data_IF_481061236774
#
_entry.id   IF_481061236774
#
_cell.length_a   1.000
_cell.length_b   1.000
_cell.length_c   1.000
_cell.angle_alpha   90.00
_cell.angle_beta   90.00
_cell.angle_gamma   90.00
#
_symmetry.space_group_name_H-M   'P 1'
#
loop_
_entity.id
_entity.type
_entity.pdbx_description
1 polymer ?
#
# COMPACT_ATOMS: atom_id res chain seq x y z
N UNK A 1 -11.47 7.43 -7.72
CA UNK A 1 -10.66 8.51 -6.89
C UNK A 1 -9.20 7.31 -6.96
N UNK A 2 -8.17 8.23 -6.85
CA UNK A 2 -6.96 7.28 -6.50
C UNK A 2 -6.37 7.82 -5.54
N UNK A 3 -6.01 7.10 -4.41
CA UNK A 3 -5.03 7.57 -3.48
C UNK A 3 -3.56 7.04 -3.55
N UNK A 4 -2.48 7.97 -3.46
CA UNK A 4 -1.43 7.65 -3.32
C UNK A 4 -0.74 7.58 -1.70
N UNK A 5 -0.37 6.16 -1.33
CA UNK A 5 0.35 5.71 -0.26
C UNK A 5 2.03 5.52 -0.03
N UNK A 6 2.54 6.77 -0.17
CA UNK A 6 3.75 6.71 0.37
C UNK A 6 4.09 7.54 1.60
N UNK A 7 5.74 7.42 1.27
CA UNK A 7 5.97 7.56 3.27
C UNK A 7 6.39 9.23 3.07
N UNK A 8 6.31 9.48 1.75
CA UNK A 8 6.16 11.30 1.80
C UNK A 8 5.25 12.17 2.66
N UNK A 9 4.03 11.81 2.24
CA UNK A 9 2.35 11.83 2.68
C UNK A 9 3.03 11.35 4.48
N UNK A 10 2.03 12.45 5.11
CA UNK A 10 1.56 12.16 6.71
C UNK A 10 0.65 11.42 6.73
N UNK A 11 0.61 10.53 7.94
CA UNK A 11 -0.49 8.98 7.94
C UNK A 11 -1.39 9.29 8.13
N UNK A 12 -1.79 10.93 9.07
CA UNK A 12 -2.93 11.36 9.18
C UNK A 12 -4.11 11.74 8.25
N UNK A 13 -3.33 12.15 7.20
CA UNK A 13 -3.75 12.53 5.68
C UNK A 13 -3.80 11.19 4.84
N UNK A 14 -3.11 10.54 5.15
CA UNK A 14 -3.43 8.74 4.34
C UNK A 14 -4.59 8.42 5.18
N UNK A 15 -5.03 7.97 6.47
CA UNK A 15 -6.01 7.67 6.84
C UNK A 15 -7.56 8.49 6.86
N UNK A 16 -7.13 9.63 6.75
CA UNK A 16 -8.81 10.13 6.28
C UNK A 16 -9.13 10.20 5.10
N UNK A 17 -8.05 9.85 3.86
CA UNK A 17 -8.43 9.35 2.46
C UNK A 17 -8.39 8.14 2.27
N UNK A 18 -8.27 6.89 3.44
CA UNK A 18 -9.02 5.99 3.24
C UNK A 18 -9.86 5.32 3.88
N UNK A 19 -10.45 5.93 4.72
CA UNK A 19 -11.81 6.02 5.13
C UNK A 19 -13.04 6.56 3.96
N UNK A 20 -12.56 7.34 3.13
CA UNK A 20 -13.08 7.75 2.44
C UNK A 20 -13.56 6.57 0.87
N UNK A 21 -13.23 5.36 1.35
CA UNK A 21 -13.10 4.31 0.29
C UNK A 21 -12.72 4.18 -1.30
N UNK A 22 -11.63 4.73 -1.62
CA UNK A 22 -10.66 5.14 -2.61
C UNK A 22 -10.73 3.70 -3.45
N UNK A 23 -10.92 3.82 -4.86
CA UNK A 23 -11.22 3.03 -5.60
C UNK A 23 -10.04 1.99 -6.19
N UNK A 24 -9.04 3.27 -5.94
CA UNK A 24 -7.39 2.46 -6.71
C UNK A 24 -6.45 3.31 -5.19
N UNK A 25 -5.88 2.46 -4.96
CA UNK A 25 -4.73 2.80 -4.28
C UNK A 25 -3.31 2.57 -4.82
N UNK A 26 -2.62 3.38 -4.59
CA UNK A 26 -0.54 3.25 -5.27
C UNK A 26 0.03 3.42 -4.32
N UNK A 27 1.02 2.72 -3.92
CA UNK A 27 1.84 2.71 -2.93
C UNK A 27 3.09 1.96 -2.59
N UNK A 28 4.09 2.29 -1.85
CA UNK A 28 5.35 1.59 -1.75
C UNK A 28 4.94 0.64 -0.92
N UNK A 29 5.26 -1.06 -1.01
CA UNK A 29 5.09 -2.32 -0.54
C UNK A 29 5.28 -1.73 1.33
N UNK A 30 6.15 -1.14 1.77
CA UNK A 30 6.57 -1.06 3.07
C UNK A 30 5.55 -0.43 3.95
N UNK A 31 5.27 0.89 3.02
CA UNK A 31 3.47 2.29 3.66
C UNK A 31 2.65 1.05 3.68
N UNK A 32 2.07 0.34 2.73
CA UNK A 32 1.00 -0.69 1.93
C UNK A 32 1.18 -1.64 3.32
N UNK A 33 2.00 -1.98 3.81
CA UNK A 33 1.74 -3.25 4.37
C UNK A 33 1.71 -2.63 5.84
N UNK A 34 2.09 -1.51 6.12
CA UNK A 34 2.05 -1.01 7.75
C UNK A 34 0.54 -0.74 7.55
N UNK A 35 0.07 0.02 6.73
CA UNK A 35 -1.31 -0.38 6.63
C UNK A 35 -2.49 -0.74 7.06
N UNK A 36 -1.85 -2.02 5.92
CA UNK A 36 -2.51 -3.44 6.80
C UNK A 36 -2.42 -4.17 7.59
N UNK A 37 -1.49 -4.07 8.38
CA UNK A 37 -0.82 -4.37 9.41
C UNK A 37 -1.56 -3.58 10.80
N UNK A 38 -2.04 -2.83 10.50
CA UNK A 38 -2.77 -1.66 11.76
C UNK A 38 -4.56 -1.67 10.95
N UNK A 39 -4.47 -2.60 10.36
CA UNK A 39 -6.43 -2.36 9.86
C UNK A 39 -6.77 -1.08 9.42
N UNK A 40 -6.04 -0.58 8.75
CA UNK A 40 -6.49 1.17 8.38
C UNK A 40 -6.68 0.60 6.73
N UNK A 41 -5.97 -0.07 6.06
CA UNK A 41 -6.50 -0.47 4.62
C UNK A 41 -6.79 -1.77 4.62
N UNK A 42 -8.40 -2.00 4.04
CA UNK A 42 -9.12 -3.67 4.34
C UNK A 42 -8.88 -3.73 2.56
N UNK A 43 -8.56 -5.26 2.25
CA UNK A 43 -8.58 -5.71 1.20
C UNK A 43 -9.09 -7.01 0.30
N UNK A 44 -9.96 -7.24 1.83
CA UNK A 44 -11.11 -7.97 1.65
C UNK A 44 -12.08 -8.17 0.50
N UNK A 45 -12.31 -7.12 -0.18
CA UNK A 45 -12.95 -7.11 -1.50
C UNK A 45 -12.03 -6.57 -2.76
N UNK A 46 -10.95 -6.71 -2.42
CA UNK A 46 -9.84 -6.66 -3.59
C UNK A 46 -9.78 -7.36 -4.85
N UNK A 47 -9.94 -6.49 -6.01
CA UNK A 47 -10.45 -7.66 -7.19
C UNK A 47 -8.96 -7.83 -8.25
N UNK A 48 -8.13 -6.85 -7.77
CA UNK A 48 -7.20 -7.40 -8.79
C UNK A 48 -5.83 -6.39 -8.21
N UNK A 49 -4.48 -6.97 -8.33
CA UNK A 49 -3.17 -6.44 -7.62
C UNK A 49 -2.60 -6.50 -8.91
N UNK A 50 -1.58 -5.05 -9.00
CA UNK A 50 -0.72 -4.95 -9.54
C UNK A 50 0.48 -4.49 -8.95
N UNK A 51 1.71 -5.62 -9.02
CA UNK A 51 3.01 -5.40 -8.63
C UNK A 51 3.94 -5.26 -9.63
N UNK A 52 4.66 -3.94 -10.09
CA UNK A 52 5.68 -2.99 -10.82
C UNK A 52 6.98 -3.91 -10.37
N UNK A 53 8.02 -4.42 -10.76
CA UNK A 53 9.08 -4.27 -10.62
C UNK A 53 8.94 -5.49 -9.85
N UNK A 54 8.35 -6.18 -9.63
CA UNK A 54 8.36 -7.47 -8.84
C UNK A 54 9.66 -7.99 -8.60
N UNK A 55 10.38 -8.66 -9.52
CA UNK A 55 11.32 -9.80 -9.41
C UNK A 55 12.89 -8.54 -8.50
N UNK A 56 12.67 -7.02 -8.90
CA UNK A 56 13.41 -6.52 -7.52
C UNK A 56 12.72 -6.23 -6.25
N UNK A 57 11.54 -6.29 -6.40
CA UNK A 57 11.14 -6.52 -4.66
C UNK A 57 11.64 -7.82 -4.15
N UNK A 58 11.14 -8.90 -4.93
CA UNK A 58 11.77 -10.29 -4.59
C UNK A 58 13.17 -10.35 -4.13
N UNK A 59 14.05 -9.38 -5.19
CA UNK A 59 15.71 -9.31 -4.47
C UNK A 59 16.14 -8.51 -2.92
N UNK A 60 15.55 -7.58 -3.36
CA UNK A 60 15.21 -6.87 -1.84
C UNK A 60 14.75 -8.01 -0.31
N UNK A 61 13.75 -8.44 -0.88
CA UNK A 61 13.67 -9.38 0.22
C UNK A 61 14.56 -10.46 -0.07
N UNK A 62 15.11 -11.27 -0.43
CA UNK A 62 16.01 -12.39 0.07
C UNK A 62 17.45 -11.83 -0.31
N UNK A 63 17.93 -10.38 -0.42
CA UNK A 63 19.09 -9.99 0.19
C UNK A 63 19.40 -9.59 1.57
N UNK A 64 17.61 -10.05 2.16
CA UNK A 64 18.40 -9.82 3.65
C UNK A 64 18.40 -11.14 4.86
N UNK A 65 18.79 -12.18 4.12
CA UNK A 65 19.02 -13.11 5.10
C UNK A 65 20.62 -13.45 4.88
#
# INVERSE_FOLDING_TARGET
>A
MLLPCTAAKRYDVQLRALRQGPQIVVGTPGRLLDHLKRGTLNLSNLSGLVLDEADEMLRMALSKT
#
